data_IF_812702967324
#
_entry.id   IF_812702967324
#
_cell.length_a   1.000
_cell.length_b   1.000
_cell.length_c   1.000
_cell.angle_alpha   90.00
_cell.angle_beta   90.00
_cell.angle_gamma   90.00
#
_symmetry.space_group_name_H-M   'P 1'
#
loop_
_entity.id
_entity.type
_entity.pdbx_description
1 polymer ?
#
# COMPACT_ATOMS: atom_id res chain seq x y z
N UNK A 1 20.92 -2.61 0.78
CA UNK A 1 21.62 -2.97 -0.68
C UNK A 1 21.40 -1.10 -1.08
N UNK A 2 21.58 -0.34 -2.13
CA UNK A 2 21.51 0.88 -2.22
C UNK A 2 20.91 0.78 -4.01
N UNK A 3 20.03 1.51 -4.34
CA UNK A 3 19.26 2.42 -5.31
C UNK A 3 20.72 1.99 -6.95
N UNK A 4 20.47 0.77 -7.43
CA UNK A 4 21.80 0.99 -8.89
C UNK A 4 20.51 1.43 -9.97
N UNK A 5 19.87 1.81 -9.84
CA UNK A 5 18.81 2.67 -11.13
C UNK A 5 19.26 3.67 -10.52
N UNK A 6 20.50 4.88 -11.70
CA UNK A 6 20.51 6.15 -11.39
C UNK A 6 19.38 7.05 -11.97
N UNK A 7 18.78 8.15 -10.95
CA UNK A 7 17.96 9.17 -11.41
C UNK A 7 18.43 9.83 -12.94
N UNK A 8 17.29 9.30 -13.83
CA UNK A 8 16.97 10.48 -14.98
C UNK A 8 17.30 11.92 -15.10
N UNK A 9 17.96 12.79 -15.85
CA UNK A 9 18.01 14.31 -16.20
C UNK A 9 16.43 14.83 -15.94
N UNK A 10 16.50 15.33 -15.30
CA UNK A 10 14.52 15.81 -15.01
C UNK A 10 13.98 15.31 -14.05
N UNK A 11 13.98 14.46 -13.86
CA UNK A 11 12.98 13.46 -12.45
C UNK A 11 13.05 14.51 -11.35
N UNK A 12 12.04 14.90 -11.49
CA UNK A 12 11.53 15.16 -9.59
C UNK A 12 11.29 14.62 -8.66
N UNK A 13 11.05 13.35 -8.89
CA UNK A 13 10.82 12.14 -8.07
C UNK A 13 12.18 11.79 -7.08
N UNK A 14 11.68 11.47 -5.78
CA UNK A 14 12.11 11.37 -4.35
C UNK A 14 11.99 9.96 -4.23
N UNK A 15 13.56 9.26 -4.00
CA UNK A 15 13.41 7.85 -3.50
C UNK A 15 12.69 7.52 -1.84
N UNK A 16 12.46 8.94 -1.21
CA UNK A 16 11.59 8.63 0.44
C UNK A 16 10.93 9.78 0.54
N UNK A 17 10.00 9.20 1.16
CA UNK A 17 9.29 7.83 1.61
C UNK A 17 9.53 6.81 0.72
N UNK A 18 9.28 5.31 -0.12
CA UNK A 18 8.42 4.90 -1.19
C UNK A 18 7.23 5.07 -1.29
N UNK A 19 6.85 5.75 -2.40
CA UNK A 19 5.26 5.54 -2.50
C UNK A 19 4.58 4.75 -2.99
N UNK A 20 5.59 4.03 -4.03
CA UNK A 20 4.71 2.50 -4.03
C UNK A 20 4.55 1.94 -2.78
N UNK A 21 5.56 1.66 -2.13
CA UNK A 21 5.25 1.17 -0.39
C UNK A 21 4.05 1.71 0.24
N UNK A 22 4.21 3.48 0.08
CA UNK A 22 3.07 4.13 0.68
C UNK A 22 1.71 2.98 0.28
N UNK A 23 1.89 3.04 -1.18
CA UNK A 23 0.09 2.50 -1.80
C UNK A 23 -0.42 0.73 -1.69
N UNK A 24 1.34 0.50 -2.21
CA UNK A 24 0.76 -0.81 -1.35
C UNK A 24 0.38 -1.20 0.06
N UNK A 25 1.00 -1.09 0.69
CA UNK A 25 0.63 -1.31 2.19
C UNK A 25 -0.68 -0.66 2.56
N UNK A 26 -1.26 0.98 2.12
CA UNK A 26 -2.60 1.49 2.02
C UNK A 26 -3.65 0.55 1.51
N UNK A 27 -3.13 -0.47 0.51
CA UNK A 27 -3.97 -1.27 -0.48
C UNK A 27 -4.48 -2.35 0.66
N UNK A 28 -3.33 -2.60 0.97
CA UNK A 28 -3.10 -3.84 2.07
C UNK A 28 -4.06 -3.66 3.18
N UNK A 29 -3.89 -2.61 3.93
CA UNK A 29 -4.87 -2.69 4.96
C UNK A 29 -6.24 -2.53 4.95
N UNK A 30 -6.90 -1.67 3.81
CA UNK A 30 -8.17 -1.74 3.33
C UNK A 30 -8.94 -2.36 2.91
N UNK A 31 -8.31 -3.15 2.35
CA UNK A 31 -8.44 -4.45 1.57
C UNK A 31 -8.55 -5.74 3.01
N UNK A 32 -7.52 -5.88 3.34
CA UNK A 32 -7.52 -6.63 5.15
C UNK A 32 -8.52 -6.29 5.65
N UNK A 33 -9.06 -4.88 5.98
CA UNK A 33 -10.35 -4.95 6.27
C UNK A 33 -12.06 -4.99 5.88
N UNK A 34 -11.65 -5.03 4.87
CA UNK A 34 -12.93 -6.26 3.54
C UNK A 34 -12.73 -6.66 3.73
N UNK A 35 -12.24 -7.70 3.54
CA UNK A 35 -12.06 -9.29 3.84
C UNK A 35 -10.91 -9.55 4.78
N UNK A 36 -11.30 -9.90 6.03
CA UNK A 36 -10.66 -10.47 6.76
C UNK A 36 -9.99 -11.89 6.94
N UNK A 37 -10.71 -12.82 6.29
CA UNK A 37 -10.35 -13.81 5.72
C UNK A 37 -9.27 -13.94 5.19
N UNK A 38 -8.66 -12.88 4.18
CA UNK A 38 -7.47 -13.06 3.60
C UNK A 38 -6.64 -12.30 4.24
N UNK A 39 -6.69 -11.87 5.13
CA UNK A 39 -5.58 -10.69 5.81
C UNK A 39 -4.16 -10.81 5.80
N UNK A 40 -3.84 -12.00 6.18
CA UNK A 40 -2.14 -12.64 6.02
C UNK A 40 -1.58 -12.57 4.83
N UNK A 41 -2.71 -13.18 3.81
CA UNK A 41 -2.41 -12.62 2.09
C UNK A 41 -2.19 -11.51 1.88
N UNK A 42 -3.34 -10.68 1.89
CA UNK A 42 -3.08 -9.36 1.72
C UNK A 42 -1.77 -8.46 1.92
N UNK A 43 -1.34 -9.02 3.31
CA UNK A 43 -0.38 -7.92 3.92
C UNK A 43 1.13 -8.80 3.20
N UNK A 44 0.84 -9.92 2.52
CA UNK A 44 2.29 -10.67 2.60
C UNK A 44 2.06 -9.98 1.17
N UNK A 45 1.22 -9.96 0.43
CA UNK A 45 1.24 -9.49 -0.67
C UNK A 45 1.79 -7.62 -0.97
N UNK A 46 1.33 -7.19 0.04
CA UNK A 46 1.87 -5.92 0.51
C UNK A 46 3.02 -5.50 0.84
N UNK A 47 3.95 -6.21 1.55
CA UNK A 47 4.99 -6.11 2.06
C UNK A 47 6.16 -6.83 0.40
N UNK A 48 5.84 -7.58 -0.16
CA UNK A 48 5.90 -8.36 -1.74
C UNK A 48 5.93 -7.09 -2.62
N UNK A 49 5.21 -6.46 -2.64
CA UNK A 49 4.84 -5.03 -3.40
C UNK A 49 6.17 -3.50 -3.08
N UNK A 50 6.43 -3.93 -1.69
CA UNK A 50 7.51 -3.18 -1.64
C UNK A 50 8.68 -3.64 -1.62
N UNK A 51 9.06 -4.97 -1.19
CA UNK A 51 10.52 -5.10 -1.46
C UNK A 51 10.80 -5.48 -2.55
N UNK A 52 10.06 -5.75 -3.66
CA UNK A 52 10.20 -5.90 -5.34
C UNK A 52 10.82 -4.50 -5.30
N UNK A 53 10.86 -3.13 -5.23
CA UNK A 53 11.31 -1.98 -5.56
C UNK A 53 12.48 -2.37 -5.16
N UNK A 54 12.99 -3.02 -3.89
CA UNK A 54 14.56 -2.83 -3.54
C UNK A 54 15.07 -4.20 -4.33
N UNK A 55 14.55 -4.87 -4.94
CA UNK A 55 14.74 -6.03 -6.07
C UNK A 55 15.55 -5.23 -7.14
N UNK A 56 14.05 -3.83 -7.85
CA UNK A 56 14.07 -3.43 -9.14
C UNK A 56 15.59 -2.31 -8.71
N UNK A 57 15.94 -2.53 -7.60
CA UNK A 57 16.77 -1.53 -7.37
C UNK A 57 16.23 0.16 -7.54
N UNK A 58 15.31 0.29 -7.48
CA UNK A 58 15.03 2.08 -7.57
C UNK A 58 14.35 2.26 -5.99
N UNK A 59 14.37 1.93 -4.54
CA UNK A 59 14.92 2.24 -3.60
C UNK A 59 15.65 1.42 -2.35
N UNK A 60 15.52 2.07 -1.39
CA UNK A 60 16.44 1.55 -0.36
C UNK A 60 15.30 0.85 0.65
N UNK A 61 15.56 -0.20 1.49
CA UNK A 61 14.74 -0.70 2.66
C UNK A 61 14.41 0.40 3.48
N UNK A 62 14.93 1.48 4.06
CA UNK A 62 14.32 2.74 4.39
C UNK A 62 13.28 3.07 4.11
N UNK A 63 13.24 3.26 2.72
CA UNK A 63 12.63 3.78 1.72
C UNK A 63 10.83 3.18 2.02
N UNK A 64 11.34 1.88 2.03
CA UNK A 64 9.95 0.90 2.01
C UNK A 64 9.39 0.99 3.35
N UNK A 65 10.55 0.98 4.58
CA UNK A 65 9.85 0.61 5.78
C UNK A 65 8.97 2.15 6.17
N UNK A 66 9.35 3.38 5.74
CA UNK A 66 9.11 4.70 5.89
C UNK A 66 7.67 4.97 5.03
N UNK A 67 8.06 4.11 3.45
CA UNK A 67 6.32 4.12 2.84
C UNK A 67 5.58 2.78 3.84
N UNK A 68 5.85 1.70 4.06
CA UNK A 68 5.22 1.12 5.11
C UNK A 68 3.91 1.84 6.68
N UNK A 69 4.98 2.72 7.11
CA UNK A 69 4.56 3.90 8.43
C UNK A 69 3.23 4.71 7.51
N UNK A 70 4.14 5.83 6.36
CA UNK A 70 3.04 6.55 5.85
C UNK A 70 1.67 5.78 5.14
N UNK A 71 1.91 4.78 4.43
CA UNK A 71 0.47 4.17 4.30
C UNK A 71 -0.43 3.67 5.17
N UNK A 72 0.19 3.56 6.37
CA UNK A 72 -0.70 3.14 7.56
C UNK A 72 -1.23 4.22 7.83
N UNK A 73 -0.49 5.36 8.38
CA UNK A 73 -1.22 7.20 8.82
C UNK A 73 -1.82 7.30 7.42
N UNK A 74 -1.83 7.07 6.01
CA UNK A 74 -2.67 7.45 5.14
C UNK A 74 -4.01 6.69 5.86
N UNK A 75 -3.75 5.42 5.58
CA UNK A 75 -5.19 4.54 6.16
C UNK A 75 -5.97 5.45 7.06
N UNK A 76 -5.53 4.93 7.96
CA UNK A 76 -5.66 5.96 9.30
C UNK A 76 -6.74 7.04 9.00
N UNK A 77 -6.03 7.92 8.31
CA UNK A 77 -6.59 9.54 8.11
C UNK A 77 -8.02 9.14 6.97
N UNK A 78 -7.99 8.31 5.90
CA UNK A 78 -9.32 8.21 5.17
C UNK A 78 -9.97 7.66 5.85
N UNK A 79 -9.93 6.34 7.36
CA UNK A 79 -11.08 5.98 7.83
C UNK A 79 -11.65 7.22 8.77
N UNK A 80 -10.83 7.98 8.68
CA UNK A 80 -11.41 8.97 10.01
C UNK A 80 -12.47 10.09 9.10
N UNK A 81 -12.33 9.95 7.56
CA UNK A 81 -13.20 11.03 6.84
C UNK A 81 -14.36 10.07 6.59
N UNK A 82 -15.75 10.42 7.38
CA UNK A 82 -17.69 10.34 6.74
C UNK A 82 -17.28 9.98 5.46
N UNK A 83 -16.92 10.76 4.55
CA UNK A 83 -17.14 10.77 2.80
C UNK A 83 -16.81 9.29 2.92
N UNK A 84 -15.02 9.45 2.92
CA UNK A 84 -14.78 8.09 2.72
C UNK A 84 -15.03 6.84 3.41
N UNK A 85 -15.39 6.39 4.72
CA UNK A 85 -16.65 5.41 5.24
C UNK A 85 -17.35 4.67 4.34
N UNK A 86 -18.11 6.14 3.57
CA UNK A 86 -19.35 5.44 2.63
C UNK A 86 -18.84 4.68 1.34
N UNK A 87 -17.75 5.01 0.53
CA UNK A 87 -17.46 4.57 0.03
C UNK A 87 -16.62 3.51 0.00
N UNK A 88 -15.86 3.30 1.33
CA UNK A 88 -15.42 2.34 1.80
C UNK A 88 -16.04 1.17 1.99
N UNK A 89 -17.79 1.47 2.54
CA UNK A 89 -18.93 0.68 2.99
C UNK A 89 -19.15 -0.02 1.77
N UNK A 90 -19.76 0.39 0.61
CA UNK A 90 -20.24 0.30 -0.80
C UNK A 90 -19.25 -0.79 -1.04
N UNK A 91 -17.78 -0.13 -1.54
CA UNK A 91 -16.68 -0.92 -1.77
C UNK A 91 -16.77 -2.25 -0.83
N UNK A 92 -16.38 -2.37 0.60
CA UNK A 92 -16.79 -3.48 1.02
C UNK A 92 -17.45 -4.20 0.42
N UNK A 93 -18.98 -3.77 0.02
CA UNK A 93 -20.24 -4.96 -0.12
C UNK A 93 -20.17 -5.56 -1.47
N UNK A 94 -19.60 -4.42 -2.54
CA UNK A 94 -19.24 -5.15 -3.46
C UNK A 94 -18.02 -5.85 -3.87
N UNK A 95 -16.71 -6.21 -2.90
CA UNK A 95 -16.10 -6.70 -3.11
C UNK A 95 -16.27 -8.06 -2.44
N UNK A 96 -17.01 -7.96 -1.54
CA UNK A 96 -17.34 -9.21 -0.46
C UNK A 96 -18.77 -9.73 -1.66
N UNK A 97 -19.50 -9.20 -2.20
CA UNK A 97 -20.22 -10.08 -3.33
C UNK A 97 -20.00 -10.74 -4.21
N UNK A 98 -18.38 -9.73 -5.28
CA UNK A 98 -17.34 -10.31 -5.72
C UNK A 98 -17.02 -11.64 -5.68
N UNK A 99 -16.87 -11.58 -4.66
CA UNK A 99 -15.84 -13.02 -4.39
C UNK A 99 -17.04 -13.94 -3.41
N UNK A 100 -17.95 -13.98 -3.43
CA UNK A 100 -19.07 -14.91 -2.90
C UNK A 100 -18.75 -14.98 -1.27
N UNK A 101 -18.79 -13.93 -0.66
CA UNK A 101 -18.21 -14.08 1.12
C UNK A 101 -19.56 -13.07 1.58
N UNK A 102 -20.69 -13.62 1.28
CA UNK A 102 -22.02 -12.68 1.93
C UNK A 102 -21.88 -13.66 2.46
#
# INVERSE_FOLDING_TARGET
MQPIVPKRPGDDYHSYPSGHATFGYLCAILLAQMVPEKRDALFARGREFGMNRVVDGVHYPSDVEAGRIDGTLVAAALMANPDFQRDFADAKAEVRAALKLD
#
